data_IF_949421612755
#
_entry.id   IF_949421612755
#
_cell.length_a   1.000
_cell.length_b   1.000
_cell.length_c   1.000
_cell.angle_alpha   90.00
_cell.angle_beta   90.00
_cell.angle_gamma   90.00
#
_symmetry.space_group_name_H-M   'P 1'
#
loop_
_entity.id
_entity.type
_entity.pdbx_description
1 polymer ?
#
# COMPACT_ATOMS: atom_id res chain seq x y z
N UNK A 1 -6.89 -12.21 17.39
CA UNK A 1 -6.37 -12.39 16.06
C UNK A 1 -5.05 -13.46 16.41
N UNK A 2 -4.43 -13.32 17.45
CA UNK A 2 -3.24 -14.13 17.90
C UNK A 2 -3.53 -15.23 18.43
N UNK A 3 -4.80 -15.28 19.24
CA UNK A 3 -5.73 -16.41 19.69
C UNK A 3 -6.32 -17.43 18.52
N UNK A 4 -7.02 -17.01 17.40
CA UNK A 4 -7.22 -17.29 16.01
C UNK A 4 -6.56 -17.83 15.03
N UNK A 5 -5.44 -18.28 15.64
CA UNK A 5 -3.90 -18.89 14.41
C UNK A 5 -3.95 -18.42 12.91
N UNK A 6 -4.25 -17.00 13.00
CA UNK A 6 -4.60 -16.27 11.76
C UNK A 6 -3.16 -16.78 11.31
N UNK A 7 -3.03 -16.86 10.37
CA UNK A 7 -2.00 -17.45 9.16
C UNK A 7 -1.49 -16.24 8.43
N UNK A 8 -1.84 -14.97 8.12
CA UNK A 8 -1.24 -13.42 7.92
C UNK A 8 -2.36 -12.71 8.04
N UNK A 9 -1.98 -11.49 7.93
CA UNK A 9 -2.65 -10.21 8.27
C UNK A 9 -2.86 -9.07 7.15
N UNK A 10 -3.54 -9.09 7.00
CA UNK A 10 -4.97 -7.94 6.07
C UNK A 10 -4.90 -6.95 6.23
N UNK A 11 -4.12 -5.72 5.80
CA UNK A 11 -4.46 -4.58 6.22
C UNK A 11 -5.17 -3.65 4.72
N UNK A 12 -6.30 -3.18 5.14
CA UNK A 12 -6.75 -2.03 4.33
C UNK A 12 -6.46 -0.67 4.68
N UNK A 13 -6.35 0.58 3.73
CA UNK A 13 -5.89 1.87 3.64
C UNK A 13 -7.01 2.34 4.42
N UNK A 14 -6.48 2.14 5.37
CA UNK A 14 -7.78 3.84 6.32
C UNK A 14 -6.85 4.58 7.15
N UNK A 15 -7.42 5.76 7.46
CA UNK A 15 -6.75 6.94 8.48
C UNK A 15 -6.85 6.65 9.41
N UNK A 16 -7.13 5.49 10.05
CA UNK A 16 -6.73 5.40 11.43
C UNK A 16 -5.71 3.94 11.65
N UNK A 17 -5.76 3.06 10.64
CA UNK A 17 -4.99 2.41 10.27
C UNK A 17 -3.48 2.74 9.68
N UNK A 18 -3.34 3.68 8.92
CA UNK A 18 -2.28 4.32 8.48
C UNK A 18 -1.48 5.27 9.52
N UNK A 19 -2.63 5.81 10.12
CA UNK A 19 -1.73 6.49 11.63
C UNK A 19 -1.00 5.74 12.31
N UNK A 20 -1.25 4.38 12.68
CA UNK A 20 -1.17 3.13 13.47
C UNK A 20 -0.19 2.16 12.63
N UNK A 21 0.25 3.01 11.33
CA UNK A 21 1.58 2.06 10.51
C UNK A 21 2.71 1.11 10.72
N UNK A 22 3.31 1.98 11.86
CA UNK A 22 4.66 1.75 12.36
C UNK A 22 3.93 0.67 13.81
N UNK A 23 3.44 0.95 14.77
CA UNK A 23 3.33 0.02 15.24
C UNK A 23 2.21 -1.58 14.98
N UNK A 24 1.54 -1.67 13.70
CA UNK A 24 1.10 -2.69 13.54
C UNK A 24 1.81 -3.59 12.78
N UNK A 25 2.93 -2.54 11.86
CA UNK A 25 4.56 -3.49 11.36
C UNK A 25 4.82 -4.39 12.31
N UNK A 26 5.38 -3.23 13.83
CA UNK A 26 5.88 -4.18 14.68
C UNK A 26 5.24 -5.41 15.29
N UNK A 27 4.11 -5.15 15.35
CA UNK A 27 3.14 -6.09 15.92
C UNK A 27 2.97 -7.67 15.49
N UNK A 28 2.94 -7.17 13.86
CA UNK A 28 3.02 -8.13 13.13
C UNK A 28 4.72 -8.45 13.32
N UNK A 29 5.69 -8.07 12.92
CA UNK A 29 6.61 -8.89 12.89
C UNK A 29 7.17 -9.74 14.45
N UNK A 30 7.01 -8.84 15.85
CA UNK A 30 6.85 -9.43 16.92
C UNK A 30 6.17 -11.20 16.88
N UNK A 31 4.92 -11.24 16.19
CA UNK A 31 4.34 -12.32 16.19
C UNK A 31 4.57 -13.22 15.13
N UNK A 32 5.50 -12.66 13.83
CA UNK A 32 5.87 -13.60 12.83
C UNK A 32 4.95 -13.84 11.82
N UNK A 33 4.40 -12.97 12.09
CA UNK A 33 3.03 -12.52 11.20
C UNK A 33 3.35 -12.06 9.72
N UNK A 34 3.15 -12.96 8.41
CA UNK A 34 3.12 -12.45 6.80
C UNK A 34 2.05 -11.38 7.17
N UNK A 35 2.43 -10.10 6.59
CA UNK A 35 1.46 -9.13 6.08
C UNK A 35 1.17 -8.43 4.81
N UNK A 36 0.05 -8.24 4.32
CA UNK A 36 -0.28 -7.11 3.21
C UNK A 36 -0.98 -5.98 3.56
N UNK A 37 -0.38 -4.92 3.22
CA UNK A 37 -1.00 -3.49 3.59
C UNK A 37 -0.95 -2.64 2.17
N UNK A 38 -0.47 -1.68 2.36
CA UNK A 38 -0.71 -0.03 1.78
C UNK A 38 0.79 0.02 1.66
N UNK A 39 1.13 1.22 0.95
CA UNK A 39 2.52 1.92 0.84
C UNK A 39 3.44 2.40 2.33
N UNK A 40 2.44 2.95 2.91
CA UNK A 40 3.09 3.41 4.35
C UNK A 40 3.41 2.10 4.90
N UNK A 41 2.95 0.95 5.53
CA UNK A 41 2.64 0.43 6.44
C UNK A 41 4.31 -0.73 6.07
N UNK A 42 4.16 -1.24 4.58
CA UNK A 42 5.29 -1.80 4.25
C UNK A 42 6.37 -0.94 4.27
N UNK A 43 6.68 0.71 4.27
CA UNK A 43 7.85 1.26 4.69
C UNK A 43 7.93 1.36 5.86
N UNK A 44 7.14 1.27 6.75
CA UNK A 44 6.75 1.13 8.35
C UNK A 44 7.75 0.17 9.34
N UNK A 45 7.50 -1.12 7.71
CA UNK A 45 8.01 -2.81 7.99
C UNK A 45 7.03 -4.16 7.90
N UNK A 46 5.97 -3.63 7.20
CA UNK A 46 5.15 -4.29 6.65
C UNK A 46 5.97 -5.09 5.68
N UNK A 47 5.52 -6.39 5.14
CA UNK A 47 5.89 -7.06 4.33
C UNK A 47 5.78 -6.77 2.76
N UNK A 48 4.54 -6.83 2.59
CA UNK A 48 3.85 -6.80 0.99
C UNK A 48 2.95 -5.41 1.10
N UNK A 49 2.97 -4.66 -0.12
CA UNK A 49 2.03 -3.55 -0.07
C UNK A 49 1.57 -3.69 -1.73
N UNK A 50 0.17 -4.00 -1.66
CA UNK A 50 -0.41 -3.48 -2.33
C UNK A 50 -1.43 -2.15 -2.64
N UNK A 51 -1.82 -1.19 -3.22
CA UNK A 51 -2.09 -0.13 -2.83
C UNK A 51 -2.52 0.77 -4.16
N UNK A 52 -3.21 1.83 -4.16
CA UNK A 52 -3.19 2.99 -5.06
C UNK A 52 -2.17 4.07 -5.02
N UNK A 53 -1.64 4.42 -5.99
CA UNK A 53 -0.78 5.21 -6.03
C UNK A 53 -1.25 6.76 -5.66
N UNK A 54 -1.23 7.38 -4.51
CA UNK A 54 -1.97 8.23 -4.38
C UNK A 54 -1.12 9.53 -4.86
N UNK A 55 0.44 9.91 -4.58
CA UNK A 55 0.94 11.07 -6.13
C UNK A 55 -0.11 10.99 -7.04
N UNK A 56 0.16 9.74 -8.00
CA UNK A 56 -0.81 10.16 -9.72
C UNK A 56 -1.96 10.45 -9.19
N UNK A 57 -2.92 9.73 -8.43
CA UNK A 57 -4.17 10.49 -7.73
C UNK A 57 -4.41 12.02 -7.49
N UNK A 58 -3.39 12.88 -6.67
CA UNK A 58 -3.43 14.03 -6.53
C UNK A 58 -2.73 14.64 -7.79
N UNK A 59 -2.08 14.33 -8.63
CA UNK A 59 -1.81 14.92 -9.90
C UNK A 59 -3.39 14.98 -10.75
N UNK A 60 -3.91 13.70 -10.61
CA UNK A 60 -5.05 13.92 -11.45
C UNK A 60 -6.32 14.64 -11.11
N UNK A 61 -6.46 14.90 -9.96
CA UNK A 61 -6.87 16.13 -9.29
C UNK A 61 -6.53 17.35 -9.63
N UNK A 62 -5.69 17.29 -9.68
CA UNK A 62 -5.49 18.89 -9.75
C UNK A 62 -5.82 19.05 -11.60
N UNK A 63 -5.57 18.36 -12.53
CA UNK A 63 -6.22 17.96 -13.95
C UNK A 63 -7.36 18.77 -14.05
N UNK A 64 -8.35 17.72 -12.73
CA UNK A 64 -9.71 18.20 -13.07
C UNK A 64 -10.67 19.77 -13.02
N UNK A 65 -9.44 20.01 -11.64
CA UNK A 65 -9.46 21.62 -10.79
C UNK A 65 -9.19 22.18 -11.87
N UNK A 66 -8.21 22.51 -12.96
CA UNK A 66 -7.53 23.19 -13.62
C UNK A 66 -8.94 23.34 -14.89
N UNK A 67 -9.65 21.83 -15.57
CA UNK A 67 -10.45 21.88 -16.04
C UNK A 67 -11.43 22.96 -15.84
N UNK A 68 -12.06 22.69 -14.43
CA UNK A 68 -13.41 23.25 -13.72
C UNK A 68 -13.05 24.90 -13.68
N UNK A 69 -11.67 25.09 -13.26
CA UNK A 69 -11.32 26.93 -13.78
C UNK A 69 -11.58 27.01 -14.61
N UNK A 70 -11.07 26.32 -15.81
CA UNK A 70 -11.12 27.03 -17.19
C UNK A 70 -12.95 27.04 -17.62
N UNK A 71 -13.69 26.63 -16.40
CA UNK A 71 -15.33 26.76 -17.13
C UNK A 71 -16.31 25.42 -17.20
N UNK A 72 -15.06 24.33 -17.05
CA UNK A 72 -15.84 22.66 -17.27
C UNK A 72 -16.87 22.72 -16.41
N UNK A 73 -18.06 22.49 -16.10
CA UNK A 73 -18.78 21.80 -14.93
C UNK A 73 -18.57 20.99 -14.64
N UNK A 74 -18.38 20.54 -12.96
CA UNK A 74 -18.16 19.85 -12.47
C UNK A 74 -18.99 18.22 -12.67
N UNK A 75 -20.49 18.15 -13.36
CA UNK A 75 -21.61 17.15 -13.50
C UNK A 75 -21.21 16.64 -14.64
N UNK A 76 -20.55 17.34 -15.87
CA UNK A 76 -20.09 16.90 -17.05
C UNK A 76 -18.64 15.98 -17.31
N UNK A 77 -17.80 16.55 -16.23
CA UNK A 77 -16.53 15.86 -16.29
C UNK A 77 -16.33 14.19 -15.89
N UNK A 78 -15.98 13.63 -16.56
CA UNK A 78 -15.93 12.19 -16.84
C UNK A 78 -15.58 11.20 -14.79
N UNK A 79 -16.02 10.27 -14.59
CA UNK A 79 -15.89 9.46 -13.16
C UNK A 79 -14.27 9.01 -13.85
N UNK A 80 -13.46 9.54 -12.98
CA UNK A 80 -11.98 8.59 -13.15
C UNK A 80 -11.89 7.34 -11.86
N UNK A 81 -11.77 6.31 -12.22
CA UNK A 81 -10.58 5.48 -10.96
C UNK A 81 -9.57 5.57 -11.03
N UNK A 82 -8.47 5.17 -10.27
CA UNK A 82 -7.23 5.03 -10.04
C UNK A 82 -7.10 3.81 -10.84
N UNK A 83 -5.84 3.92 -12.16
CA UNK A 83 -5.31 2.83 -12.66
C UNK A 83 -4.29 2.73 -12.40
N UNK A 84 -3.41 2.94 -11.55
CA UNK A 84 -2.13 3.26 -11.18
C UNK A 84 -2.15 2.76 -9.65
N UNK A 85 -1.57 1.47 -9.30
CA UNK A 85 -0.76 0.62 -8.32
C UNK A 85 0.32 0.55 -8.02
N UNK A 86 0.84 0.66 -6.82
CA UNK A 86 1.73 0.60 -6.37
C UNK A 86 1.95 -1.61 -5.74
N UNK A 87 3.17 -1.90 -5.94
CA UNK A 87 3.62 -2.87 -5.53
C UNK A 87 5.16 -2.88 -4.69
N UNK A 88 5.13 -2.79 -3.42
CA UNK A 88 6.27 -2.71 -2.79
C UNK A 88 6.43 -3.63 -1.98
N UNK A 89 8.02 -4.31 -1.48
CA UNK A 89 8.23 -5.20 -1.26
C UNK A 89 9.69 -5.57 0.09
N UNK A 90 9.33 -5.68 1.05
CA UNK A 90 10.47 -5.34 2.13
C UNK A 90 11.07 -7.09 2.40
N UNK A 91 12.70 -6.83 1.96
CA UNK A 91 12.79 -8.21 1.81
C UNK A 91 13.89 -8.22 3.09
N UNK A 92 14.02 -7.04 3.91
CA UNK A 92 14.73 -7.11 4.97
C UNK A 92 13.59 -7.91 6.03
N UNK A 93 11.82 -7.44 6.20
CA UNK A 93 10.75 -8.09 6.86
C UNK A 93 10.73 -9.66 6.31
N UNK A 94 10.98 -9.64 4.92
CA UNK A 94 10.83 -11.12 4.43
C UNK A 94 12.29 -12.04 5.17
N UNK A 95 13.04 -11.63 5.11
CA UNK A 95 14.15 -12.46 5.69
C UNK A 95 14.44 -12.54 7.40
N UNK A 96 13.53 -11.24 7.79
CA UNK A 96 13.48 -11.74 9.19
C UNK A 96 12.16 -12.77 9.42
N UNK A 97 11.37 -12.94 8.39
CA UNK A 97 10.04 -13.90 8.84
C UNK A 97 10.69 -15.09 7.93
N UNK A 98 11.54 -15.64 7.48
CA UNK A 98 12.42 -16.72 6.54
C UNK A 98 11.73 -16.87 5.37
N UNK A 99 11.09 -15.68 4.83
CA UNK A 99 10.24 -16.01 3.50
C UNK A 99 11.00 -15.84 2.02
N UNK A 100 11.35 -16.41 1.61
CA UNK A 100 12.28 -16.27 0.11
C UNK A 100 10.56 -15.67 -0.81
N UNK A 101 11.14 -14.54 -1.49
CA UNK A 101 10.38 -14.14 -2.25
C UNK A 101 10.50 -14.19 -3.94
N UNK A 102 9.44 -14.68 -4.66
CA UNK A 102 9.52 -15.15 -5.53
C UNK A 102 10.19 -14.38 -6.83
N UNK A 103 11.15 -14.58 -8.13
CA UNK A 103 11.42 -13.69 -8.75
C UNK A 103 10.49 -12.97 -9.32
N UNK A 104 9.73 -13.39 -9.84
CA UNK A 104 8.05 -12.95 -10.56
C UNK A 104 7.77 -12.29 -9.72
N UNK A 105 7.87 -11.97 -8.75
CA UNK A 105 6.96 -11.23 -7.65
C UNK A 105 7.87 -9.52 -8.28
N UNK A 106 9.24 -10.12 -7.47
CA UNK A 106 9.78 -8.96 -7.82
C UNK A 106 10.25 -8.07 -8.82
N UNK A 107 9.77 -8.74 -10.35
CA UNK A 107 10.40 -7.94 -11.26
C UNK A 107 9.32 -7.32 -11.42
N UNK A 108 8.19 -7.20 -10.68
CA UNK A 108 6.96 -6.45 -10.55
C UNK A 108 6.44 -5.43 -9.43
N UNK A 109 7.65 -5.41 -9.07
CA UNK A 109 7.50 -4.65 -7.76
C UNK A 109 7.80 -3.10 -8.38
N UNK A 110 7.39 -2.13 -7.78
CA UNK A 110 7.56 -0.77 -8.02
C UNK A 110 8.92 0.08 -6.94
N UNK A 111 8.97 -0.91 -6.08
CA UNK A 111 9.70 -0.47 -5.17
C UNK A 111 10.40 -1.73 -4.19
N UNK A 112 11.42 -1.97 -4.07
CA UNK A 112 11.96 -3.03 -3.42
C UNK A 112 12.84 -2.56 -2.04
N UNK A 113 12.18 -2.74 -0.32
CA UNK A 113 13.18 -2.10 0.35
C UNK A 113 14.29 -3.46 0.90
N UNK A 114 15.69 -3.25 0.88
CA UNK A 114 16.79 -3.74 1.26
C UNK A 114 17.35 -3.55 2.48
#
# INVERSE_FOLDING_TARGET
MIDQRAAALLLYDDTMVNANSRALAILAAANRMPSCGFPEFTRAGGLIAYGINFPDMDYRAATFIDKILKGAKPGELPIERSTKFNIIINLQTAKALGITMPPTLLIRADEVIE
#
